data_IF_199608794672
#
_entry.id   IF_199608794672
#
_cell.length_a   1.000
_cell.length_b   1.000
_cell.length_c   1.000
_cell.angle_alpha   90.00
_cell.angle_beta   90.00
_cell.angle_gamma   90.00
#
_symmetry.space_group_name_H-M   'P 1'
#
loop_
_entity.id
_entity.type
_entity.pdbx_description
1 polymer ?
#
# COMPACT_ATOMS: atom_id res chain seq x y z
N UNK A 1 9.43 14.57 -1.88
CA UNK A 1 8.22 13.86 -2.76
C UNK A 1 7.67 12.73 -2.11
N UNK A 2 6.46 13.21 -1.34
CA UNK A 2 5.44 12.16 -0.49
C UNK A 2 5.39 11.21 -1.64
N UNK A 3 5.54 9.68 -1.07
CA UNK A 3 5.02 8.87 -2.21
C UNK A 3 3.77 8.40 -1.52
N UNK A 4 2.31 8.81 -2.06
CA UNK A 4 1.19 8.29 -1.90
C UNK A 4 0.94 6.93 -2.45
N UNK A 5 0.53 5.86 -2.27
CA UNK A 5 0.75 4.36 -3.18
C UNK A 5 -1.17 4.01 -2.22
N UNK A 6 -1.97 3.92 -3.08
CA UNK A 6 -3.56 3.33 -2.97
C UNK A 6 -3.16 2.11 -3.37
N UNK A 7 -3.14 0.89 -2.75
CA UNK A 7 -3.12 -0.35 -3.41
C UNK A 7 -4.74 -0.61 -3.28
N UNK A 8 -5.71 -1.08 -4.01
CA UNK A 8 -6.89 -1.77 -4.45
C UNK A 8 -7.14 -3.08 -4.45
N UNK A 9 -7.83 -3.73 -3.65
CA UNK A 9 -7.87 -5.48 -4.25
C UNK A 9 -8.41 -6.09 -5.62
N UNK A 10 -7.27 -6.60 -6.17
CA UNK A 10 -7.41 -7.04 -7.68
C UNK A 10 -8.64 -8.32 -8.06
N UNK A 11 -9.71 -8.42 -7.14
CA UNK A 11 -10.88 -9.20 -6.92
C UNK A 11 -12.21 -9.13 -8.01
N UNK A 12 -11.81 -10.30 -8.87
CA UNK A 12 -13.53 -9.81 -9.83
C UNK A 12 -14.05 -11.25 -9.25
N UNK A 13 -15.88 -10.48 -8.96
CA UNK A 13 -16.73 -11.40 -9.14
C UNK A 13 -17.27 -11.95 -9.83
N UNK A 14 -16.75 -13.47 -10.11
CA UNK A 14 -17.34 -13.96 -11.69
C UNK A 14 -18.24 -15.12 -10.90
N UNK A 15 -19.45 -15.04 -11.08
CA UNK A 15 -20.64 -15.83 -11.10
C UNK A 15 -20.76 -15.77 -9.60
N UNK A 16 -20.95 -14.75 -9.10
CA UNK A 16 -21.01 -14.68 -7.58
C UNK A 16 -19.93 -15.07 -6.33
N UNK A 17 -18.53 -15.64 -7.20
CA UNK A 17 -17.24 -16.20 -6.56
C UNK A 17 -16.46 -15.17 -6.91
N UNK A 18 -15.49 -14.81 -5.52
CA UNK A 18 -14.71 -14.04 -5.44
C UNK A 18 -13.42 -14.83 -5.80
N UNK A 19 -12.63 -14.69 -7.20
CA UNK A 19 -11.87 -14.74 -8.07
C UNK A 19 -10.97 -14.03 -7.94
N UNK A 20 -9.73 -14.61 -7.94
CA UNK A 20 -8.01 -13.73 -8.41
C UNK A 20 -8.53 -14.51 -9.35
N UNK A 21 -7.85 -12.72 -10.37
CA UNK A 21 -7.86 -12.94 -12.16
C UNK A 21 -6.16 -14.09 -11.76
N UNK A 22 -6.29 -14.62 -13.21
CA UNK A 22 -4.61 -15.31 -13.05
C UNK A 22 -4.10 -14.11 -14.19
N UNK A 23 -4.32 -13.01 -14.68
CA UNK A 23 -3.99 -12.02 -15.82
C UNK A 23 -3.29 -10.98 -14.41
N UNK A 24 -3.53 -10.93 -13.19
CA UNK A 24 -2.96 -9.96 -12.37
C UNK A 24 -2.30 -10.78 -11.61
N UNK A 25 -1.85 -11.76 -11.81
CA UNK A 25 -0.51 -12.09 -10.69
C UNK A 25 0.84 -11.25 -10.89
N UNK A 26 0.82 -10.70 -12.49
CA UNK A 26 2.19 -9.96 -12.58
C UNK A 26 1.46 -8.72 -11.76
N UNK A 27 0.23 -7.94 -12.25
CA UNK A 27 -0.01 -6.94 -11.59
C UNK A 27 0.13 -7.01 -10.04
N UNK A 28 -0.17 -8.22 -9.38
CA UNK A 28 0.33 -8.28 -7.80
C UNK A 28 1.78 -8.68 -7.43
N UNK A 29 2.90 -8.88 -8.23
CA UNK A 29 3.90 -8.67 -8.49
C UNK A 29 4.40 -7.53 -8.23
N UNK A 30 3.75 -6.57 -9.58
CA UNK A 30 4.71 -5.04 -9.28
C UNK A 30 3.91 -4.30 -8.46
N UNK A 31 2.81 -4.05 -7.69
CA UNK A 31 2.33 -3.72 -6.46
C UNK A 31 3.40 -4.03 -5.27
N UNK A 32 3.80 -5.27 -5.05
CA UNK A 32 4.61 -5.26 -4.17
C UNK A 32 6.02 -4.98 -4.57
N UNK A 33 6.41 -5.19 -5.48
CA UNK A 33 8.15 -4.48 -6.01
C UNK A 33 7.70 -2.72 -5.45
N UNK A 34 6.65 -2.03 -6.28
CA UNK A 34 6.55 -1.13 -5.93
C UNK A 34 6.45 -0.83 -4.37
N UNK A 35 5.90 -1.02 -3.66
CA UNK A 35 5.91 -1.28 -2.26
C UNK A 35 6.78 -1.09 -1.38
N UNK A 36 7.94 -2.34 -1.67
CA UNK A 36 9.23 -2.52 -1.20
C UNK A 36 9.90 -1.54 -1.56
N UNK A 37 10.32 -1.34 -2.72
CA UNK A 37 10.93 0.26 -2.96
C UNK A 37 10.65 1.52 -2.04
N UNK A 38 9.27 1.63 -2.37
CA UNK A 38 9.01 2.49 -1.43
C UNK A 38 9.44 2.79 0.47
N UNK A 39 9.82 1.40 0.50
CA UNK A 39 10.24 1.37 2.02
C UNK A 39 11.59 1.52 1.86
N UNK A 40 11.98 1.04 0.79
CA UNK A 40 13.49 1.14 0.71
C UNK A 40 14.26 2.92 0.62
N UNK A 41 13.18 3.15 -0.53
CA UNK A 41 13.58 4.69 -0.32
C UNK A 41 13.17 5.54 1.05
N UNK A 42 12.31 5.04 1.87
CA UNK A 42 11.72 6.05 2.97
C UNK A 42 12.77 5.71 3.84
N UNK A 43 13.75 4.40 4.40
CA UNK A 43 14.85 4.23 4.77
C UNK A 43 16.04 4.37 4.90
N UNK A 44 16.13 4.89 3.48
CA UNK A 44 17.60 5.75 2.92
C UNK A 44 17.36 7.13 3.15
N UNK A 45 16.50 7.72 3.26
CA UNK A 45 16.11 9.35 3.16
C UNK A 45 15.52 9.60 4.87
N UNK A 46 15.58 8.54 6.14
CA UNK A 46 14.72 8.50 7.41
C UNK A 46 13.36 9.14 7.45
N UNK A 47 12.55 8.62 6.38
CA UNK A 47 11.08 9.39 6.24
C UNK A 47 10.24 8.03 6.53
N UNK A 48 9.19 8.55 6.02
CA UNK A 48 8.03 7.45 6.39
C UNK A 48 7.04 7.21 4.86
N UNK A 49 6.39 6.07 4.81
CA UNK A 49 5.45 5.59 3.66
C UNK A 49 3.89 5.62 4.02
N UNK A 50 3.25 6.14 3.20
CA UNK A 50 2.00 6.60 3.08
C UNK A 50 1.37 5.56 2.60
N UNK A 51 0.21 4.90 3.72
CA UNK A 51 -0.86 3.85 2.53
C UNK A 51 -2.36 3.36 3.59
N UNK A 52 -2.82 3.57 2.72
CA UNK A 52 -4.54 2.62 3.22
C UNK A 52 -4.10 1.14 3.42
N UNK A 53 -4.47 1.33 4.90
CA UNK A 53 -4.87 -0.34 5.23
C UNK A 53 -5.92 -0.65 5.09
N UNK A 54 -6.27 -2.60 5.22
CA UNK A 54 -6.82 -2.95 4.98
C UNK A 54 -8.68 -2.54 5.28
N UNK A 55 -8.60 -1.78 6.65
CA UNK A 55 -9.87 -1.76 7.22
C UNK A 55 -10.04 0.11 6.56
N UNK A 56 -9.27 0.38 5.58
CA UNK A 56 -10.22 1.90 5.02
C UNK A 56 -9.07 2.86 5.42
N UNK A 57 -8.16 2.53 6.78
CA UNK A 57 -7.83 3.99 7.60
C UNK A 57 -6.28 4.04 6.93
N UNK A 58 -6.07 5.64 6.68
CA UNK A 58 -4.70 5.86 5.71
C UNK A 58 -3.59 5.65 7.15
N UNK A 59 -2.22 5.48 7.41
CA UNK A 59 -1.70 5.63 8.19
C UNK A 59 0.00 5.89 7.53
N UNK A 60 0.99 6.49 8.40
CA UNK A 60 2.10 6.67 7.81
C UNK A 60 3.32 5.29 8.93
N UNK A 61 3.69 4.83 8.20
CA UNK A 61 5.17 3.66 8.40
C UNK A 61 6.50 4.38 8.27
N UNK A 62 7.17 4.34 9.54
CA UNK A 62 8.31 4.98 9.71
C UNK A 62 9.36 3.35 9.45
N UNK A 63 11.00 3.90 9.49
CA UNK A 63 11.88 2.82 9.34
C UNK A 63 12.12 2.15 10.15
N UNK A 64 11.59 2.53 11.86
CA UNK A 64 11.55 1.82 12.58
C UNK A 64 10.74 0.96 12.71
N UNK A 65 9.37 0.87 12.05
CA UNK A 65 8.09 0.10 12.26
C UNK A 65 7.16 0.80 12.82
N UNK A 66 7.29 1.65 13.35
CA UNK A 66 5.99 2.67 14.02
C UNK A 66 5.10 2.84 12.93
N UNK A 67 4.13 2.98 13.34
CA UNK A 67 2.99 2.94 12.37
C UNK A 67 2.18 4.02 13.12
N UNK A 68 1.64 5.00 12.65
CA UNK A 68 0.92 6.03 13.13
C UNK A 68 -0.48 6.55 11.85
N UNK A 69 -1.92 6.41 12.65
CA UNK A 69 -3.07 7.19 12.04
C UNK A 69 -2.51 8.53 11.32
N UNK A 70 -2.68 8.60 10.25
CA UNK A 70 -2.95 9.87 9.73
C UNK A 70 -4.19 10.63 10.28
N UNK A 71 -4.23 11.50 10.76
CA UNK A 71 -5.66 12.18 11.69
C UNK A 71 -5.83 13.51 10.18
N UNK A 72 -7.34 13.51 9.85
CA UNK A 72 -7.77 14.19 8.55
C UNK A 72 -7.40 15.65 8.82
N UNK A 73 -7.07 16.05 10.51
CA UNK A 73 -6.09 17.82 9.95
C UNK A 73 -4.98 18.06 9.70
N UNK A 74 -4.41 16.69 8.97
CA UNK A 74 -3.08 16.92 7.97
C UNK A 74 -3.34 17.46 6.56
N UNK A 75 -4.50 16.69 6.00
CA UNK A 75 -4.95 16.93 4.64
C UNK A 75 -4.95 18.11 3.96
#
# INVERSE_FOLDING_TARGET
MLYCATIESNTVIDNGKVKPLDKFKDLEKWIKLTGDRAKLDAKANDTYIVYKTTDGQIVKEYNNGNIVPVADSDC
#
